data_IF_786271384758
#
_entry.id   IF_786271384758
#
_cell.length_a   1.000
_cell.length_b   1.000
_cell.length_c   1.000
_cell.angle_alpha   90.00
_cell.angle_beta   90.00
_cell.angle_gamma   90.00
#
_symmetry.space_group_name_H-M   'P 1'
#
loop_
_entity.id
_entity.type
_entity.pdbx_description
1 polymer ?
#
# COMPACT_ATOMS: atom_id res chain seq x y z
N UNK A 1 -33.46 22.12 0.86
CA UNK A 1 -32.08 21.61 1.79
C UNK A 1 -31.75 20.90 1.34
N UNK A 2 -30.24 20.56 1.09
CA UNK A 2 -29.17 19.73 0.14
C UNK A 2 -28.89 19.08 1.45
N UNK A 3 -28.67 17.97 2.12
CA UNK A 3 -27.48 17.24 3.14
C UNK A 3 -26.65 17.42 2.35
N UNK A 4 -25.59 18.18 2.59
CA UNK A 4 -24.34 18.50 2.10
C UNK A 4 -23.78 17.23 3.57
N UNK A 5 -23.34 16.15 2.64
CA UNK A 5 -22.64 15.05 3.39
C UNK A 5 -21.70 15.42 3.64
N UNK A 6 -21.48 15.57 5.11
CA UNK A 6 -19.85 16.02 5.57
C UNK A 6 -19.12 15.01 5.42
N UNK A 7 -18.72 15.11 3.88
CA UNK A 7 -17.29 13.78 3.60
C UNK A 7 -16.38 13.66 4.26
N UNK A 8 -15.94 12.71 5.19
CA UNK A 8 -14.99 13.09 5.64
C UNK A 8 -13.98 12.94 4.38
N UNK A 9 -12.42 13.99 4.41
CA UNK A 9 -11.61 14.04 3.65
C UNK A 9 -10.67 12.38 3.41
N UNK A 10 -10.45 12.16 2.34
CA UNK A 10 -9.78 11.17 1.98
C UNK A 10 -8.19 10.61 3.19
N UNK A 11 -8.09 9.72 2.90
CA UNK A 11 -6.58 9.54 4.19
C UNK A 11 -5.71 9.89 2.64
N UNK A 12 -4.46 10.42 2.74
CA UNK A 12 -3.91 10.15 1.91
C UNK A 12 -2.42 8.82 2.27
N UNK A 13 -2.45 8.18 1.07
CA UNK A 13 -1.32 6.87 1.17
C UNK A 13 -0.45 7.38 0.27
N UNK A 14 0.95 7.36 0.72
CA UNK A 14 2.23 7.10 -0.27
C UNK A 14 2.53 6.20 -1.01
N UNK A 15 2.44 6.19 -2.15
CA UNK A 15 2.22 4.84 -2.82
C UNK A 15 4.18 4.52 -3.00
N UNK A 16 4.48 3.29 -2.38
CA UNK A 16 5.91 3.27 -2.56
C UNK A 16 7.07 3.95 -1.85
N UNK A 17 5.96 4.61 -0.76
CA UNK A 17 6.76 6.42 -0.16
C UNK A 17 6.69 7.33 -1.00
N UNK A 18 7.37 8.57 -1.04
CA UNK A 18 7.41 9.31 -1.31
C UNK A 18 8.30 9.42 -2.90
N UNK A 19 7.40 8.57 -4.09
CA UNK A 19 8.38 7.79 -5.27
C UNK A 19 8.19 8.84 -6.26
N UNK A 20 7.36 10.30 -6.32
CA UNK A 20 8.04 11.18 -7.02
C UNK A 20 9.44 11.98 -7.06
N UNK A 21 9.65 11.89 -5.71
CA UNK A 21 10.88 12.78 -5.27
C UNK A 21 11.83 11.99 -4.87
N UNK A 22 11.52 10.58 -4.51
CA UNK A 22 12.54 9.69 -4.63
C UNK A 22 12.68 8.23 -4.65
N UNK A 23 13.82 7.32 -4.50
CA UNK A 23 13.43 5.93 -5.56
C UNK A 23 12.40 5.30 -5.07
N UNK A 24 11.52 4.89 -6.08
CA UNK A 24 10.24 4.25 -5.38
C UNK A 24 10.97 2.65 -4.07
N UNK A 25 10.12 2.48 -3.28
CA UNK A 25 10.16 1.22 -2.21
C UNK A 25 11.60 1.31 -1.71
N UNK A 26 11.77 2.69 -1.26
CA UNK A 26 13.21 2.75 -0.56
C UNK A 26 13.30 3.08 0.74
N UNK A 27 13.83 2.89 1.92
CA UNK A 27 14.11 3.30 2.86
C UNK A 27 13.58 4.93 3.15
N UNK A 28 14.73 5.65 1.97
CA UNK A 28 14.53 7.27 2.03
C UNK A 28 13.53 7.62 1.57
N UNK A 29 12.79 6.64 0.63
CA UNK A 29 11.19 7.40 0.16
C UNK A 29 9.96 7.13 1.41
N UNK A 30 10.34 6.22 1.87
CA UNK A 30 9.34 6.00 2.85
C UNK A 30 9.56 7.12 4.33
N UNK A 31 10.57 7.28 4.53
CA UNK A 31 11.49 8.12 5.43
C UNK A 31 10.91 9.63 5.14
N UNK A 32 10.83 10.09 3.94
CA UNK A 32 10.35 11.22 3.47
C UNK A 32 9.12 11.93 3.44
N UNK A 33 8.03 10.31 3.12
CA UNK A 33 6.84 10.30 3.14
C UNK A 33 6.54 10.47 4.81
N UNK A 34 7.17 9.38 5.97
CA UNK A 34 6.92 10.12 7.17
C UNK A 34 7.61 11.29 7.82
N UNK A 35 8.26 11.80 7.24
CA UNK A 35 9.20 13.17 8.02
C UNK A 35 7.95 14.52 7.26
N UNK A 36 7.34 14.00 6.17
CA UNK A 36 6.68 15.30 5.92
C UNK A 36 5.01 15.05 6.28
N UNK A 37 4.70 14.20 7.36
CA UNK A 37 3.55 13.97 8.38
C UNK A 37 3.02 12.66 7.86
N UNK A 38 2.86 11.69 6.67
CA UNK A 38 2.10 10.79 6.23
C UNK A 38 2.42 9.38 7.48
N UNK A 39 1.38 9.56 8.12
CA UNK A 39 0.91 7.93 8.68
C UNK A 39 0.27 6.68 7.67
N UNK A 40 0.46 6.93 7.00
CA UNK A 40 -0.39 5.93 5.57
C UNK A 40 0.14 5.43 4.92
N UNK A 41 1.42 4.37 4.23
CA UNK A 41 2.62 4.03 3.42
C UNK A 41 2.45 2.53 2.89
N UNK A 42 2.10 2.60 1.26
CA UNK A 42 2.18 1.29 0.78
C UNK A 42 3.58 0.68 -0.19
N UNK A 43 3.69 -0.44 -0.11
CA UNK A 43 4.95 -1.04 -0.17
C UNK A 43 4.25 -2.51 -0.89
N UNK A 44 5.24 -2.60 -1.85
CA UNK A 44 4.98 -4.13 -2.43
C UNK A 44 6.32 -5.05 -2.20
N UNK A 45 5.61 -6.19 -2.14
CA UNK A 45 6.73 -7.51 -1.64
C UNK A 45 6.48 -8.44 -2.40
N UNK A 46 7.96 -8.87 -2.33
CA UNK A 46 8.31 -10.67 -3.36
C UNK A 46 9.32 -11.43 -1.91
N UNK A 47 9.14 -12.60 -2.77
CA UNK A 47 9.91 -13.29 -1.53
C UNK A 47 11.53 -14.07 -2.74
N UNK A 48 12.48 -13.83 -1.87
CA UNK A 48 13.61 -14.10 -2.46
C UNK A 48 14.15 -15.50 -2.42
N UNK A 49 15.05 -16.10 -2.89
CA UNK A 49 15.54 -17.53 -3.33
C UNK A 49 15.34 -18.05 -2.01
N UNK A 50 16.40 -17.60 -1.06
CA UNK A 50 16.93 -17.70 0.08
C UNK A 50 15.36 -17.39 1.63
N UNK A 51 14.04 -17.39 0.74
CA UNK A 51 13.22 -17.09 1.70
C UNK A 51 13.07 -15.84 2.66
N UNK A 52 13.79 -14.80 2.17
CA UNK A 52 13.29 -13.54 2.90
C UNK A 52 12.84 -12.67 2.27
N UNK A 53 11.65 -11.75 2.87
CA UNK A 53 10.69 -11.07 2.05
C UNK A 53 11.84 -9.39 1.69
N UNK A 54 11.42 -9.05 0.79
CA UNK A 54 11.79 -8.06 -0.07
C UNK A 54 11.03 -7.31 -0.05
N UNK A 55 11.22 -5.88 -0.25
CA UNK A 55 10.07 -4.39 -0.99
C UNK A 55 10.64 -3.81 -2.30
N UNK A 56 9.93 -4.62 -3.05
CA UNK A 56 10.31 -3.87 -4.55
C UNK A 56 8.49 -4.24 -5.36
N UNK A 57 8.68 -3.47 -6.29
CA UNK A 57 7.00 -3.80 -7.38
C UNK A 57 7.19 -4.53 -8.20
N UNK A 58 8.54 -4.83 -9.17
CA UNK A 58 8.68 -5.66 -10.33
C UNK A 58 9.00 -7.00 -9.64
N UNK A 59 8.73 -8.15 -10.39
CA UNK A 59 9.33 -9.40 -10.06
C UNK A 59 10.78 -9.33 -10.49
N UNK A 60 11.11 -8.72 -11.00
CA UNK A 60 12.66 -8.47 -11.47
C UNK A 60 13.37 -7.51 -11.13
N UNK A 61 14.65 -7.31 -10.61
CA UNK A 61 15.56 -6.45 -10.09
C UNK A 61 15.98 -4.95 -11.16
N UNK A 62 15.41 -5.25 -12.23
CA UNK A 62 15.88 -5.04 -13.56
C UNK A 62 15.30 -3.21 -13.90
N UNK A 63 14.69 -2.97 -13.50
CA UNK A 63 13.87 -1.68 -13.85
C UNK A 63 14.60 -0.57 -12.50
N UNK A 64 14.33 -0.74 -11.49
CA UNK A 64 14.99 -0.08 -10.42
C UNK A 64 16.35 -0.49 -9.15
N UNK A 65 17.14 -0.99 -10.19
CA UNK A 65 18.56 -1.49 -9.65
C UNK A 65 19.19 -1.05 -10.54
N UNK A 66 20.80 -1.42 -10.50
CA UNK A 66 21.88 -1.85 -11.53
C UNK A 66 22.10 -3.27 -11.68
N UNK A 67 21.17 -4.67 -11.02
CA UNK A 67 21.44 -5.62 -11.78
C UNK A 67 20.05 -6.36 -12.72
N UNK A 68 19.97 -7.44 -12.84
CA UNK A 68 19.53 -8.23 -13.86
C UNK A 68 18.73 -9.62 -13.07
N UNK A 69 17.90 -9.87 -13.23
CA UNK A 69 17.32 -11.60 -12.81
C UNK A 69 15.94 -11.04 -11.99
N UNK A 70 15.33 -12.66 -12.17
CA UNK A 70 13.82 -12.70 -11.26
C UNK A 70 14.27 -12.73 -9.46
N UNK A 71 13.48 -11.53 -9.08
CA UNK A 71 14.03 -11.36 -7.37
C UNK A 71 13.83 -12.96 -6.50
N UNK A 72 12.87 -13.77 -6.75
CA UNK A 72 13.11 -15.22 -6.45
C UNK A 72 13.98 -16.36 -6.73
N UNK A 73 14.64 -15.66 -7.87
CA UNK A 73 16.01 -16.60 -8.24
C UNK A 73 17.27 -16.27 -7.60
N UNK A 74 16.90 -15.08 -6.97
CA UNK A 74 18.06 -14.03 -6.30
C UNK A 74 18.42 -14.64 -4.81
N UNK A 75 19.48 -14.83 -4.14
CA UNK A 75 19.76 -14.36 -2.62
C UNK A 75 19.26 -13.21 -2.02
N UNK A 76 19.26 -12.87 -1.07
CA UNK A 76 19.29 -12.04 -0.28
C UNK A 76 20.74 -11.20 -1.19
N UNK A 77 21.79 -12.12 -0.58
CA UNK A 77 23.14 -11.27 -0.29
C UNK A 77 23.20 -10.69 -1.91
N UNK A 78 22.71 -10.86 -2.91
CA UNK A 78 23.20 -10.45 -4.37
C UNK A 78 22.10 -9.24 -4.19
N UNK A 79 20.73 -9.40 -3.69
CA UNK A 79 19.62 -8.54 -4.17
C UNK A 79 20.45 -6.77 -3.28
N UNK A 80 20.79 -7.34 -1.83
CA UNK A 80 21.95 -6.03 -1.03
C UNK A 80 23.00 -5.75 -1.44
N UNK A 81 23.28 -6.32 -2.82
CA UNK A 81 24.92 -5.79 -3.25
C UNK A 81 24.48 -5.15 -4.11
N UNK A 82 22.74 -4.83 -4.48
CA UNK A 82 22.52 -3.93 -5.90
C UNK A 82 22.63 -2.34 -5.19
N UNK A 83 22.36 -1.95 -6.25
CA UNK A 83 22.17 0.28 -6.35
C UNK A 83 20.70 0.14 -6.45
N UNK A 84 19.87 0.71 -5.84
CA UNK A 84 18.57 1.06 -6.06
C UNK A 84 17.95 2.59 -5.68
N UNK A 85 19.32 2.75 -5.51
CA UNK A 85 18.67 4.71 -6.01
C UNK A 85 19.05 5.48 -7.16
N UNK A 86 20.14 4.97 -7.96
CA UNK A 86 20.75 5.78 -8.87
C UNK A 86 20.16 5.70 -10.03
N UNK A 87 19.53 5.00 -10.34
CA UNK A 87 18.70 4.96 -11.77
C UNK A 87 17.23 6.26 -11.28
N UNK A 88 16.77 6.42 -10.56
CA UNK A 88 15.98 7.60 -10.28
C UNK A 88 16.42 9.01 -10.92
N UNK A 89 17.44 9.31 -10.03
CA UNK A 89 18.44 10.34 -11.18
C UNK A 89 19.92 10.18 -10.64
N UNK A 90 20.42 11.05 -11.54
CA UNK A 90 21.78 10.58 -11.78
C UNK A 90 22.46 11.79 -9.97
N UNK A 91 21.86 12.38 -9.75
CA UNK A 91 22.39 12.65 -8.44
C UNK A 91 21.85 11.77 -7.24
N UNK A 92 20.87 11.21 -7.47
CA UNK A 92 20.61 9.93 -5.95
C UNK A 92 21.38 9.39 -5.57
N UNK A 93 21.46 9.52 -4.01
CA UNK A 93 21.59 8.82 -3.63
C UNK A 93 22.53 7.02 -3.77
N UNK A 94 23.28 6.24 -3.51
CA UNK A 94 23.14 5.10 -3.66
C UNK A 94 22.22 4.35 -2.36
N UNK A 95 20.80 3.56 -3.37
CA UNK A 95 20.52 3.17 -1.82
C UNK A 95 20.42 1.46 -2.05
N UNK A 96 19.65 0.74 -0.84
CA UNK A 96 19.71 -0.58 -0.87
C UNK A 96 18.18 -1.26 -1.16
N UNK A 97 18.04 -1.86 -1.63
CA UNK A 97 16.54 -2.65 -1.88
C UNK A 97 16.19 -3.37 -0.51
N UNK A 98 15.14 -2.56 0.52
CA UNK A 98 14.83 -3.14 1.70
C UNK A 98 14.25 -4.42 2.28
N UNK A 99 14.43 -5.26 3.05
CA UNK A 99 13.71 -6.51 3.21
C UNK A 99 12.60 -5.48 4.13
N UNK A 100 11.27 -6.71 4.46
CA UNK A 100 10.15 -5.65 5.38
C UNK A 100 10.41 -5.54 6.34
N UNK A 101 11.15 -6.42 6.85
CA UNK A 101 11.85 -6.70 8.08
C UNK A 101 12.29 -5.37 8.70
N UNK A 102 13.31 -4.24 7.23
CA UNK A 102 14.49 -3.59 7.85
C UNK A 102 13.12 -2.14 7.98
N UNK A 103 12.23 -2.35 7.20
CA UNK A 103 11.03 -1.04 7.03
C UNK A 103 9.84 -1.52 8.48
N UNK A 104 9.62 -2.53 9.02
CA UNK A 104 8.59 -2.99 9.84
C UNK A 104 9.61 -2.17 11.17
N UNK A 105 10.96 -2.83 11.43
CA UNK A 105 11.67 -2.11 12.66
C UNK A 105 11.69 -0.63 12.77
N UNK A 106 11.77 -0.15 11.34
CA UNK A 106 12.40 0.86 11.04
C UNK A 106 10.98 2.18 11.76
N UNK A 107 9.97 2.02 10.93
CA UNK A 107 8.81 2.81 11.49
C UNK A 107 7.34 2.43 12.39
N UNK A 108 8.62 1.56 13.46
CA UNK A 108 7.54 0.27 14.32
C UNK A 108 6.55 1.80 14.99
N UNK A 109 5.58 1.40 15.54
CA UNK A 109 4.25 2.45 15.58
C UNK A 109 4.25 3.62 15.45
N UNK A 110 4.68 4.56 13.88
CA UNK A 110 4.67 5.28 13.28
C UNK A 110 3.85 5.18 12.11
N UNK A 111 3.35 4.26 11.59
CA UNK A 111 2.49 4.09 10.45
C UNK A 111 1.82 3.19 10.23
N UNK A 112 0.77 3.66 9.25
CA UNK A 112 0.04 1.95 8.64
C UNK A 112 0.33 1.84 7.54
N UNK A 113 1.33 0.43 6.89
CA UNK A 113 1.16 -0.22 6.37
C UNK A 113 0.14 -0.92 5.43
N UNK A 114 0.02 -0.58 4.06
CA UNK A 114 -0.96 -1.41 3.09
C UNK A 114 0.49 -2.47 2.58
N UNK A 115 0.72 -3.74 2.58
CA UNK A 115 1.59 -4.53 2.07
C UNK A 115 0.72 -4.75 0.80
N UNK A 116 1.21 -4.59 -0.43
CA UNK A 116 0.62 -5.10 -1.59
C UNK A 116 1.68 -6.42 -1.91
N UNK A 117 0.63 -7.93 -1.58
CA UNK A 117 1.25 -8.73 -2.75
C UNK A 117 1.43 -9.33 -4.14
N UNK A 118 2.67 -9.27 -4.35
CA UNK A 118 2.85 -9.34 -6.14
C UNK A 118 3.13 -10.60 -6.75
N UNK A 119 3.43 -11.96 -5.78
CA UNK A 119 3.48 -13.17 -6.08
C UNK A 119 2.83 -13.70 -5.52
N UNK A 120 2.94 -15.12 -6.25
CA UNK A 120 1.94 -16.00 -6.25
C UNK A 120 2.25 -17.60 -5.48
N UNK A 121 3.63 -17.39 -4.35
CA UNK A 121 4.41 -18.37 -3.91
C UNK A 121 3.68 -18.40 -2.34
N UNK A 122 2.90 -19.76 -1.99
CA UNK A 122 2.37 -19.90 -1.34
C UNK A 122 3.49 -19.34 0.22
N UNK A 123 4.56 -19.92 -0.06
CA UNK A 123 5.90 -19.79 1.32
C UNK A 123 5.76 -18.17 1.30
N UNK A 124 5.78 -17.45 0.54
CA UNK A 124 5.53 -16.00 1.10
C UNK A 124 4.58 -15.41 2.12
N UNK A 125 3.43 -16.04 2.29
CA UNK A 125 2.72 -15.70 3.15
C UNK A 125 2.92 -16.40 4.70
N UNK A 126 3.59 -17.43 4.31
CA UNK A 126 3.89 -18.24 5.58
C UNK A 126 5.54 -17.36 6.43
N UNK A 127 6.11 -16.90 5.45
CA UNK A 127 7.05 -15.96 6.58
C UNK A 127 6.57 -14.72 6.65
N UNK A 128 5.65 -13.98 5.53
CA UNK A 128 5.15 -12.97 5.99
C UNK A 128 4.74 -13.05 7.87
N UNK A 129 3.56 -13.96 7.72
CA UNK A 129 2.95 -14.40 8.96
C UNK A 129 4.02 -14.37 10.02
N UNK A 130 4.98 -15.24 9.92
CA UNK A 130 6.12 -15.35 10.87
C UNK A 130 6.76 -14.48 11.11
N UNK A 131 7.11 -12.95 10.51
CA UNK A 131 8.13 -12.24 10.75
C UNK A 131 7.20 -11.22 11.27
N UNK A 132 5.69 -10.97 11.22
CA UNK A 132 4.40 -9.71 11.79
C UNK A 132 4.71 -10.69 12.92
N UNK A 133 4.28 -11.98 13.11
CA UNK A 133 4.03 -12.66 14.65
C UNK A 133 5.63 -11.97 15.50
N UNK A 134 6.49 -12.05 14.66
CA UNK A 134 8.02 -12.05 15.38
C UNK A 134 8.13 -10.52 15.91
N UNK A 135 7.74 -9.55 14.97
CA UNK A 135 8.13 -8.35 15.40
C UNK A 135 6.66 -7.47 16.11
N UNK A 136 5.87 -8.40 16.20
CA UNK A 136 4.76 -7.43 17.02
C UNK A 136 3.33 -6.85 16.67
N UNK A 137 3.62 -6.88 15.15
CA UNK A 137 2.87 -6.68 13.97
C UNK A 137 1.23 -7.05 14.14
N UNK A 138 1.20 -8.33 14.56
CA UNK A 138 -0.31 -9.06 14.21
C UNK A 138 -0.67 -8.45 15.96
N UNK A 139 -2.26 -7.70 15.14
CA UNK A 139 -3.11 -7.12 16.78
C UNK A 139 -3.03 -8.22 17.92
N UNK A 140 -3.67 -8.13 18.79
CA UNK A 140 -3.98 -8.65 19.72
C UNK A 140 -5.55 -9.46 19.55
N UNK A 141 -6.03 -10.69 19.51
CA UNK A 141 -7.02 -11.12 19.05
C UNK A 141 -8.19 -10.24 19.53
N UNK A 142 -8.56 -9.21 19.65
CA UNK A 142 -9.97 -8.53 19.88
C UNK A 142 -9.65 -7.94 19.10
N UNK A 143 -9.59 -7.52 18.02
CA UNK A 143 -9.95 -6.77 16.98
C UNK A 143 -11.24 -7.28 16.30
N UNK A 144 -11.78 -6.06 16.41
CA UNK A 144 -13.34 -5.85 15.42
C UNK A 144 -12.98 -5.47 14.16
N UNK A 145 -13.23 -6.24 13.39
CA UNK A 145 -13.28 -6.14 11.81
C UNK A 145 -14.14 -4.87 11.09
N UNK A 146 -13.92 -3.99 12.11
CA UNK A 146 -14.75 -2.40 11.53
C UNK A 146 -14.56 -1.61 10.89
N UNK A 147 -15.28 -0.88 9.97
CA UNK A 147 -14.63 0.37 8.93
C UNK A 147 -13.24 0.98 9.79
N UNK A 148 -13.58 1.03 11.07
CA UNK A 148 -12.14 1.74 11.28
C UNK A 148 -10.79 0.95 11.59
N UNK A 149 -10.70 -0.60 11.09
CA UNK A 149 -9.36 -0.54 10.69
C UNK A 149 -8.29 -0.61 10.29
N UNK A 150 -8.31 0.88 9.96
CA UNK A 150 -6.81 1.78 9.49
C UNK A 150 -6.32 2.16 10.75
N UNK A 151 -5.69 1.75 11.73
CA UNK A 151 -5.60 2.39 12.57
C UNK A 151 -3.61 2.47 12.49
N UNK A 152 -3.08 3.43 13.43
CA UNK A 152 -1.73 3.87 12.96
C UNK A 152 -1.45 3.65 15.04
N UNK A 153 -0.44 2.73 15.01
CA UNK A 153 0.04 1.33 13.93
C UNK A 153 -0.95 0.38 13.39
N UNK A 154 -0.26 -0.51 11.84
CA UNK A 154 -1.64 -0.93 11.21
C UNK A 154 -0.78 -1.78 10.40
N UNK A 155 -1.15 -2.78 9.57
CA UNK A 155 -0.94 -3.32 8.72
C UNK A 155 -2.48 -3.39 8.02
N UNK A 156 -2.31 -3.36 6.31
CA UNK A 156 -3.63 -3.79 6.07
C UNK A 156 -2.72 -4.64 4.39
N UNK A 157 -3.52 -6.10 4.42
CA UNK A 157 -2.70 -6.82 3.03
C UNK A 157 -3.71 -5.91 2.09
N UNK A 158 -3.28 -6.41 0.70
CA UNK A 158 -4.43 -5.63 -0.49
C UNK A 158 -3.50 -6.56 -1.71
N UNK A 159 -3.84 -6.68 -2.92
CA UNK A 159 -3.27 -7.35 -4.04
C UNK A 159 -4.08 -7.34 -5.08
N UNK A 160 -4.07 -7.60 -5.98
CA UNK A 160 -4.35 -7.96 -7.62
C UNK A 160 -4.90 -9.52 -7.48
N UNK A 161 -4.03 -10.59 -7.22
CA UNK A 161 -4.05 -11.35 -6.91
C UNK A 161 -5.14 -12.00 -6.16
N UNK A 162 -6.26 -12.65 -6.93
CA UNK A 162 -8.03 -12.76 -5.72
C UNK A 162 -7.25 -13.90 -4.55
N UNK A 163 -6.91 -15.04 -5.52
CA UNK A 163 -6.14 -16.21 -4.89
C UNK A 163 -5.34 -16.26 -3.86
N UNK A 164 -4.17 -15.08 -3.89
CA UNK A 164 -3.18 -14.44 -2.89
C UNK A 164 -4.15 -14.48 -1.73
N UNK A 165 -4.98 -13.51 -2.02
CA UNK A 165 -5.47 -12.29 -0.71
C UNK A 165 -6.91 -13.35 -0.48
N UNK A 166 -7.01 -14.20 -0.87
CA UNK A 166 -8.12 -15.23 0.09
C UNK A 166 -7.60 -16.29 0.65
N UNK A 167 -5.99 -16.36 0.54
CA UNK A 167 -4.96 -16.93 1.07
C UNK A 167 -4.31 -16.56 2.22
N UNK A 168 -4.14 -15.10 2.15
CA UNK A 168 -3.55 -14.24 3.15
C UNK A 168 -4.58 -14.09 3.62
N UNK A 169 -6.06 -13.70 3.67
CA UNK A 169 -7.19 -13.80 4.47
C UNK A 169 -7.71 -14.53 5.61
N UNK A 170 -7.30 -16.05 5.16
CA UNK A 170 -6.98 -16.99 5.97
C UNK A 170 -6.03 -17.62 7.05
N UNK A 171 -5.08 -17.33 6.54
CA UNK A 171 -3.68 -17.26 7.05
C UNK A 171 -3.21 -16.19 7.78
N UNK A 172 -3.61 -15.03 7.82
CA UNK A 172 -3.53 -13.59 8.67
C UNK A 172 -4.94 -12.87 9.23
N UNK A 173 -5.87 -13.74 9.14
CA UNK A 173 -7.35 -13.79 9.92
C UNK A 173 -7.48 -12.47 10.77
N UNK A 174 -6.53 -11.76 11.37
CA UNK A 174 -6.25 -10.75 12.31
C UNK A 174 -5.87 -9.10 11.75
N UNK A 175 -5.33 -9.26 10.13
CA UNK A 175 -5.30 -8.36 9.35
C UNK A 175 -6.66 -7.77 8.57
N UNK A 176 -6.53 -6.73 7.96
CA UNK A 176 -7.75 -6.15 7.08
C UNK A 176 -6.55 -6.52 5.73
N UNK A 177 -8.04 -7.35 4.73
CA UNK A 177 -7.84 -7.42 3.75
C UNK A 177 -8.55 -6.41 2.54
N UNK A 178 -7.93 -6.32 1.32
CA UNK A 178 -8.61 -5.41 0.62
C UNK A 178 -7.81 -5.67 -0.94
N UNK A 179 -9.19 -5.72 -1.70
CA UNK A 179 -8.86 -6.20 -3.64
C UNK A 179 -8.53 -4.88 -4.12
N UNK A 180 -6.91 -4.89 -4.82
CA UNK A 180 -7.21 -3.98 -5.45
C UNK A 180 -7.38 -4.21 -7.22
N UNK A 181 -8.01 -3.98 -8.03
CA UNK A 181 -8.76 -3.92 -8.85
C UNK A 181 -8.79 -2.79 -10.62
N UNK A 182 -8.79 -3.49 -11.42
CA UNK A 182 -8.53 -1.96 -12.51
C UNK A 182 -10.33 -2.35 -13.25
N UNK A 183 -11.32 -3.13 -12.47
CA UNK A 183 -12.79 -3.49 -12.85
C UNK A 183 -13.68 -2.71 -11.81
N UNK A 184 -14.44 -2.55 -12.43
CA UNK A 184 -15.67 -1.98 -11.42
C UNK A 184 -17.06 -2.60 -11.42
N UNK A 185 -17.24 -3.69 -10.48
CA UNK A 185 -19.01 -4.18 -10.95
C UNK A 185 -19.07 -4.20 -9.62
N UNK A 186 -20.59 -4.55 -9.77
CA UNK A 186 -21.40 -5.04 -8.34
C UNK A 186 -21.07 -6.55 -7.84
N UNK A 187 -20.95 -7.09 -8.71
CA UNK A 187 -20.12 -8.83 -8.81
C UNK A 187 -18.82 -8.81 -8.14
N UNK A 188 -18.58 -7.49 -8.33
CA UNK A 188 -16.75 -7.33 -7.36
C UNK A 188 -17.02 -7.12 -6.19
N UNK A 189 -18.02 -6.27 -6.03
CA UNK A 189 -18.56 -5.57 -4.05
C UNK A 189 -19.18 -6.88 -3.39
N UNK A 190 -19.67 -8.04 -4.23
CA UNK A 190 -20.27 -8.67 -3.60
C UNK A 190 -19.49 -9.73 -3.20
N UNK A 191 -18.49 -10.41 -4.29
CA UNK A 191 -16.89 -10.88 -4.11
C UNK A 191 -16.32 -10.14 -2.70
N UNK A 192 -15.88 -8.83 -2.43
CA UNK A 192 -15.17 -8.83 -1.48
C UNK A 192 -15.99 -8.77 -0.09
N UNK A 193 -17.30 -8.63 0.53
CA UNK A 193 -18.39 -9.01 1.06
C UNK A 193 -18.29 -9.98 1.41
N UNK A 194 -18.53 -11.42 0.34
CA UNK A 194 -18.78 -12.72 0.47
C UNK A 194 -16.99 -13.06 1.39
N UNK A 195 -16.34 -12.50 0.62
CA UNK A 195 -14.44 -13.38 1.08
C UNK A 195 -14.24 -12.49 2.44
N UNK A 196 -14.91 -11.39 3.13
CA UNK A 196 -14.74 -10.69 4.29
C UNK A 196 -13.51 -9.87 3.83
N UNK A 197 -13.34 -9.18 2.71
CA UNK A 197 -12.56 -8.47 2.62
C UNK A 197 -13.32 -7.15 3.56
N UNK A 198 -12.35 -5.77 3.66
CA UNK A 198 -12.82 -4.88 4.47
C UNK A 198 -12.51 -3.75 3.46
N UNK A 199 -11.96 -3.86 2.35
CA UNK A 199 -11.97 -2.86 1.35
C UNK A 199 -11.54 -3.31 0.00
N UNK A 200 -12.13 -2.17 -0.88
CA UNK A 200 -11.94 -2.32 -2.28
C UNK A 200 -11.22 -1.13 -2.53
N UNK A 201 -9.77 -1.36 -3.34
CA UNK A 201 -9.17 -0.33 -3.95
C UNK A 201 -8.73 -0.03 -5.49
N UNK A 202 -10.14 0.30 -6.43
CA UNK A 202 -10.00 0.57 -8.16
C UNK A 202 -9.36 1.80 -8.20
N UNK A 203 -9.20 1.40 -9.85
CA UNK A 203 -8.15 2.38 -10.72
C UNK A 203 -8.75 3.67 -10.91
N UNK A 204 -8.74 4.76 -10.66
CA UNK A 204 -9.00 5.81 -10.70
C UNK A 204 -10.36 6.03 -11.82
N UNK A 205 -9.10 5.79 -13.19
CA UNK A 205 -10.20 5.97 -14.20
C UNK A 205 -11.19 5.47 -14.85
N UNK A 206 -11.43 4.63 -13.61
CA UNK A 206 -12.83 3.90 -13.80
C UNK A 206 -13.95 3.84 -12.68
N UNK A 207 -13.76 4.52 -11.97
CA UNK A 207 -14.64 4.92 -10.44
C UNK A 207 -15.98 5.87 -10.90
N UNK A 208 -16.53 5.55 -10.46
CA UNK A 208 -17.72 6.46 -10.23
C UNK A 208 -18.69 7.26 -9.24
N UNK A 209 -19.58 7.89 -8.64
CA UNK A 209 -19.77 7.79 -7.55
C UNK A 209 -20.92 6.97 -7.15
N UNK A 210 -21.63 6.07 -8.29
CA UNK A 210 -22.67 4.68 -8.07
C UNK A 210 -21.90 3.91 -7.54
N UNK A 211 -20.32 3.62 -7.77
CA UNK A 211 -19.77 2.60 -7.73
C UNK A 211 -19.46 2.24 -6.27
N UNK A 212 -19.12 3.85 -5.96
CA UNK A 212 -18.43 4.25 -4.65
C UNK A 212 -19.36 4.09 -3.50
N UNK A 213 -21.05 4.47 -3.96
CA UNK A 213 -22.16 4.60 -2.95
C UNK A 213 -22.45 3.10 -2.75
N UNK A 214 -22.55 2.33 -3.74
CA UNK A 214 -22.06 0.74 -3.63
C UNK A 214 -21.88 -0.07 -2.84
N UNK A 215 -20.07 0.25 -2.90
CA UNK A 215 -19.13 -0.10 -2.10
C UNK A 215 -19.33 0.02 -0.66
N UNK A 216 -19.67 1.46 -0.17
CA UNK A 216 -19.72 2.29 1.06
C UNK A 216 -21.21 1.07 1.62
N UNK A 217 -22.23 1.29 0.93
CA UNK A 217 -23.64 0.66 1.29
C UNK A 217 -23.43 -0.82 1.84
N UNK A 218 -22.27 -1.28 1.22
CA UNK A 218 -21.75 -2.67 1.50
C UNK A 218 -20.64 -3.20 2.55
N UNK A 219 -20.56 -1.87 3.07
CA UNK A 219 -19.74 -1.35 4.50
C UNK A 219 -18.21 -1.96 3.92
N UNK A 220 -17.76 -1.69 2.87
CA UNK A 220 -16.17 -1.46 2.20
C UNK A 220 -15.75 0.00 2.18
N UNK A 221 -14.59 -0.09 2.65
CA UNK A 221 -13.49 1.05 2.54
C UNK A 221 -12.88 1.32 0.86
N UNK A 222 -13.34 2.75 0.42
CA UNK A 222 -12.99 2.60 -0.93
C UNK A 222 -11.71 3.80 -1.21
N UNK A 223 -11.04 3.18 -1.17
CA UNK A 223 -9.61 3.82 -1.62
C UNK A 223 -8.97 3.47 -3.21
N UNK A 224 -8.76 4.48 -4.08
CA UNK A 224 -8.41 4.84 -5.28
C UNK A 224 -7.23 4.91 -5.15
N UNK A 225 -6.47 4.37 -5.84
CA UNK A 225 -5.08 4.81 -7.09
C UNK A 225 -4.64 4.16 -8.72
N UNK A 226 -3.80 5.31 -8.76
CA UNK A 226 -3.58 5.37 -10.44
C UNK A 226 -3.85 6.65 -10.71
N UNK A 227 -3.78 7.86 -9.96
CA UNK A 227 -3.50 9.45 -9.79
C UNK A 227 -2.57 10.03 -10.85
N UNK A 228 -2.93 10.59 -12.13
CA UNK A 228 -1.65 10.74 -12.63
C UNK A 228 -0.68 11.97 -12.28
N UNK A 229 -1.74 13.22 -12.33
CA UNK A 229 -1.94 14.64 -11.72
C UNK A 229 -2.66 15.16 -10.77
N UNK A 230 -2.62 16.34 -10.07
CA UNK A 230 -3.23 17.41 -9.41
C UNK A 230 -4.46 17.15 -10.10
N UNK A 231 -4.62 17.75 -11.17
CA UNK A 231 -6.10 17.63 -11.26
C UNK A 231 -7.00 16.65 -11.49
N UNK A 232 -6.55 15.40 -11.94
CA UNK A 232 -7.36 14.41 -12.05
C UNK A 232 -7.70 13.83 -10.59
N UNK A 233 -6.78 14.25 -8.89
CA UNK A 233 -7.15 13.92 -7.67
C UNK A 233 -7.99 14.76 -7.59
N UNK A 234 -8.23 16.41 -7.86
CA UNK A 234 -9.31 17.40 -7.33
C UNK A 234 -10.37 17.15 -8.24
N UNK A 235 -10.26 16.28 -9.49
CA UNK A 235 -12.06 16.37 -9.96
C UNK A 235 -12.62 15.13 -9.53
N UNK A 236 -12.16 13.99 -8.92
CA UNK A 236 -12.41 12.63 -8.09
C UNK A 236 -12.57 12.86 -6.79
N UNK A 237 -12.30 14.05 -5.94
CA UNK A 237 -12.72 14.77 -4.40
C UNK A 237 -14.17 14.26 -4.35
N UNK A 238 -15.22 14.34 -5.17
CA UNK A 238 -16.56 14.97 -4.97
C UNK A 238 -17.37 13.05 -5.01
N UNK A 239 -16.19 12.47 -5.43
CA UNK A 239 -16.82 10.38 -5.36
C UNK A 239 -17.25 10.55 -3.96
N UNK A 240 -16.19 10.28 -2.91
CA UNK A 240 -16.28 10.51 -1.66
C UNK A 240 -15.22 9.05 -0.70
N UNK A 241 -14.32 8.92 -1.49
CA UNK A 241 -13.07 8.14 -1.35
C UNK A 241 -13.13 8.63 -0.17
N UNK A 242 -12.63 7.16 0.69
CA UNK A 242 -12.02 7.35 1.91
C UNK A 242 -10.53 7.47 1.51
N UNK A 243 -9.83 6.78 0.61
CA UNK A 243 -8.20 7.00 0.57
C UNK A 243 -7.63 7.09 -0.88
N UNK A 244 -6.55 7.81 -0.80
CA UNK A 244 -6.46 7.94 -2.31
C UNK A 244 -4.66 7.70 -2.34
N UNK A 245 -4.21 6.86 -2.96
CA UNK A 245 -2.55 6.17 -3.10
C UNK A 245 -1.98 7.06 -4.40
N UNK A 246 -0.93 8.05 -4.36
CA UNK A 246 -0.49 8.59 -4.77
C UNK A 246 1.28 8.56 -4.68
N UNK A 247 2.05 8.66 -5.61
CA UNK A 247 3.66 9.11 -6.09
C UNK A 247 3.94 10.42 -5.36
N UNK A 248 2.53 11.35 -5.21
CA UNK A 248 2.88 13.32 -4.74
C UNK A 248 2.29 13.49 -3.54
N UNK A 249 2.10 12.82 -2.40
CA UNK A 249 1.47 12.91 -0.93
C UNK A 249 1.73 14.17 -0.30
N UNK A 250 2.57 14.71 -0.64
CA UNK A 250 2.31 16.54 -0.26
C UNK A 250 1.24 17.68 -1.21
N UNK A 251 1.22 17.31 -2.52
CA UNK A 251 0.82 17.95 -3.40
C UNK A 251 -0.45 17.51 -3.45
N UNK A 252 -0.85 15.91 -3.10
CA UNK A 252 -2.31 15.52 -2.88
C UNK A 252 -3.04 15.89 -1.12
N UNK A 253 -2.39 16.08 -0.37
CA UNK A 253 -2.59 16.45 0.96
C UNK A 253 -3.29 18.22 0.61
N UNK A 254 -2.39 19.26 0.09
CA UNK A 254 -2.67 20.16 -0.34
C UNK A 254 -4.01 20.63 -0.85
N UNK A 255 -4.11 19.65 -1.87
CA UNK A 255 -5.47 19.18 -2.95
C UNK A 255 -6.56 18.82 -1.77
N UNK A 256 -6.38 18.17 -0.81
CA UNK A 256 -7.28 17.32 -0.19
C UNK A 256 -7.81 18.98 1.01
N UNK A 257 -7.07 19.32 1.26
CA UNK A 257 -7.10 20.93 2.40
C UNK A 257 -6.20 20.19 3.86
N UNK A 258 -5.65 19.19 3.55
CA UNK A 258 -5.18 18.58 4.75
C UNK A 258 -3.45 19.57 5.37
N UNK A 259 -3.77 20.42 6.39
CA UNK A 259 -2.55 20.91 7.12
C UNK A 259 -1.50 19.62 6.91
N UNK A 260 0.04 20.12 6.26
CA UNK A 260 0.94 19.61 6.25
C UNK A 260 2.18 20.80 7.44
N UNK A 261 2.55 19.32 8.29
CA UNK A 261 4.02 20.09 9.22
C UNK A 261 5.18 19.88 8.10
N UNK A 262 6.18 20.47 7.88
CA UNK A 262 6.55 20.57 7.24
C UNK A 262 7.61 21.32 7.84
N UNK A 263 8.14 20.16 8.64
CA UNK A 263 9.51 20.80 9.96
C UNK A 263 10.54 21.14 8.95
N UNK A 264 10.84 22.66 9.46
CA UNK A 264 12.00 23.14 8.68
C UNK A 264 13.80 22.35 8.97
#
# INVERSE_FOLDING_TARGET
>A
MSNEMDTKAPIVIAHRGFSSEYPENTVTSFDASVSAGFSYIELDIHLTADSVIVVMHDETVNRTTNGEGKIRDLYLKEIKSLDAGSWFDSNSPSEKVPTLKEILAKFENRVHIFVEIKSEEEDLLIELRSLLETMGWIPDNNYEKSGEALTVPGISIISFLQDQLLLSAKMLPELAHGLLTIETSEELIEWCVSEGMVGIFPYVGYIDKNFVSSAHNSGLYVGAWGFENPEQLSSNLGLGLDGVTVDWPVEAAVIIGKEISLDE
#
